data_IF_859068594474
#
_entry.id   IF_859068594474
#
_cell.length_a   1.000
_cell.length_b   1.000
_cell.length_c   1.000
_cell.angle_alpha   90.00
_cell.angle_beta   90.00
_cell.angle_gamma   90.00
#
_symmetry.space_group_name_H-M   'P 1'
#
loop_
_entity.id
_entity.type
_entity.pdbx_description
1 polymer ?
#
# COMPACT_ATOMS: atom_id res chain seq x y z
N UNK A 1 -4.80 -6.55 0.42
CA UNK A 1 -3.93 -6.68 1.56
C UNK A 1 -3.78 -6.08 3.08
N UNK A 2 -4.31 -6.68 4.13
CA UNK A 2 -4.00 -5.62 5.34
C UNK A 2 -2.51 -6.26 6.03
N UNK A 3 -2.09 -4.60 6.44
CA UNK A 3 -1.02 -4.69 7.58
C UNK A 3 -1.47 -3.71 8.35
N UNK A 4 -0.86 -3.60 9.83
CA UNK A 4 -0.59 -2.69 10.41
C UNK A 4 0.51 -2.12 10.59
N UNK A 5 -0.32 -0.82 11.11
CA UNK A 5 0.77 0.26 10.24
C UNK A 5 0.35 1.76 11.35
N UNK A 6 1.15 2.85 11.47
CA UNK A 6 0.87 3.74 12.07
C UNK A 6 0.77 5.11 11.22
N UNK A 7 -0.34 6.14 11.33
CA UNK A 7 -0.55 7.33 10.94
C UNK A 7 -0.59 8.15 12.02
N UNK A 8 0.05 9.06 11.74
CA UNK A 8 0.98 10.42 13.11
C UNK A 8 0.99 10.30 14.38
N UNK A 9 1.63 8.27 14.58
CA UNK A 9 1.79 7.48 15.96
C UNK A 9 0.62 6.98 16.62
N UNK A 10 -1.04 7.22 15.68
CA UNK A 10 -1.68 5.89 16.24
C UNK A 10 -1.30 4.97 15.23
N UNK A 11 -1.64 4.25 15.96
CA UNK A 11 -1.74 2.41 15.29
C UNK A 11 -3.26 1.83 14.74
N UNK A 12 -2.96 2.13 13.40
CA UNK A 12 -4.25 1.67 12.61
C UNK A 12 -3.48 0.67 11.54
N UNK A 13 -4.69 -0.19 10.83
CA UNK A 13 -4.41 -0.73 10.00
C UNK A 13 -4.66 -0.36 8.57
N UNK A 14 -3.74 -1.01 7.80
CA UNK A 14 -3.71 0.17 6.14
C UNK A 14 -4.54 -1.20 5.34
N UNK A 15 -5.68 -1.26 5.28
CA UNK A 15 -5.94 -1.99 3.68
C UNK A 15 -6.23 -1.33 2.42
N UNK A 16 -5.19 -2.62 1.94
CA UNK A 16 -4.59 -2.17 0.28
C UNK A 16 -6.03 -2.70 -0.33
N UNK A 17 -7.08 -2.14 -1.25
CA UNK A 17 -7.98 -2.64 -1.86
C UNK A 17 -7.59 -2.57 -3.22
N UNK A 18 -6.91 -1.75 -3.57
CA UNK A 18 -6.08 -2.01 -5.25
C UNK A 18 -5.53 -1.39 -5.10
N UNK A 19 -4.00 -1.73 -6.05
CA UNK A 19 -2.96 -0.93 -6.44
C UNK A 19 -2.29 -1.52 -7.53
N UNK A 20 -1.97 -0.02 -8.58
CA UNK A 20 -1.14 -0.71 -9.81
C UNK A 20 0.20 -0.27 -9.40
N UNK A 21 0.89 -0.53 -10.23
CA UNK A 21 2.44 0.00 -10.38
C UNK A 21 2.56 1.40 -11.24
N UNK A 22 3.10 2.26 -11.09
CA UNK A 22 3.52 3.51 -11.74
C UNK A 22 4.10 2.89 -13.28
N UNK A 23 4.11 2.78 -14.02
CA UNK A 23 4.37 2.31 -15.57
C UNK A 23 5.55 3.92 -15.84
N UNK A 24 6.40 3.61 -16.17
CA UNK A 24 7.03 4.53 -16.83
C UNK A 24 6.68 4.43 -18.52
N UNK A 25 6.09 5.49 -19.13
CA UNK A 25 5.82 5.49 -20.29
C UNK A 25 6.94 5.00 -21.42
N UNK A 26 6.73 4.19 -22.12
CA UNK A 26 7.65 3.84 -23.44
C UNK A 26 7.45 4.96 -24.41
N UNK A 27 8.33 4.53 -25.50
CA UNK A 27 7.87 5.49 -26.33
C UNK A 27 6.94 5.28 -27.40
N UNK A 28 6.24 4.66 -27.17
CA UNK A 28 4.83 4.21 -27.49
C UNK A 28 3.29 4.19 -26.71
N UNK A 29 4.06 4.19 -25.33
CA UNK A 29 3.09 4.14 -24.30
C UNK A 29 3.01 5.40 -23.46
N UNK A 30 2.17 5.98 -23.31
CA UNK A 30 1.96 7.23 -22.52
C UNK A 30 2.63 7.04 -20.60
N UNK A 31 3.53 7.70 -19.81
CA UNK A 31 3.22 7.27 -18.52
C UNK A 31 2.24 6.80 -17.98
N UNK A 32 1.84 5.21 -17.08
CA UNK A 32 0.72 5.52 -17.01
C UNK A 32 1.12 5.98 -15.22
N UNK A 33 0.23 6.35 -14.89
CA UNK A 33 0.40 7.02 -12.95
C UNK A 33 0.10 5.63 -12.41
N UNK A 34 0.86 5.62 -11.04
CA UNK A 34 0.60 3.95 -10.25
C UNK A 34 -1.14 4.28 -9.89
N UNK A 35 -1.78 3.72 -10.24
CA UNK A 35 -3.08 3.66 -8.68
C UNK A 35 -2.50 3.15 -7.53
N UNK A 36 -2.61 3.48 -6.15
CA UNK A 36 -2.56 3.04 -5.10
C UNK A 36 -3.89 3.18 -4.06
N UNK A 37 -4.76 2.57 -3.91
CA UNK A 37 -6.29 2.90 -3.43
C UNK A 37 -6.05 1.98 -1.85
N UNK A 38 -6.64 2.83 -0.87
CA UNK A 38 -6.03 1.92 0.44
C UNK A 38 -7.12 2.60 1.29
N UNK A 39 -7.57 1.89 2.26
CA UNK A 39 -8.80 2.35 3.67
C UNK A 39 -7.81 1.74 5.00
N UNK A 40 -7.83 3.41 5.05
CA UNK A 40 -7.18 2.93 6.76
C UNK A 40 -8.36 2.48 8.00
N UNK A 41 -8.56 1.47 8.59
CA UNK A 41 -9.03 0.61 9.63
C UNK A 41 -8.51 0.92 11.07
N UNK A 42 -9.54 0.84 11.76
CA UNK A 42 -8.84 0.85 13.28
C UNK A 42 -8.10 -0.15 13.65
N UNK A 43 -7.68 -0.32 14.93
CA UNK A 43 -7.33 -2.05 15.66
C UNK A 43 -8.63 -2.65 15.39
N UNK A 44 -10.02 -2.11 15.46
CA UNK A 44 -10.63 -3.13 15.90
C UNK A 44 -11.05 -3.77 14.21
N UNK A 45 -10.76 -2.98 13.06
CA UNK A 45 -10.79 -3.38 12.07
C UNK A 45 -12.05 -2.53 10.93
N UNK A 46 -12.44 -1.43 11.39
CA UNK A 46 -13.41 -0.56 11.04
C UNK A 46 -13.16 0.31 10.64
N UNK A 47 -13.29 1.21 9.52
CA UNK A 47 -13.33 1.99 8.64
C UNK A 47 -12.83 3.38 9.47
N UNK A 48 -12.03 4.13 9.40
CA UNK A 48 -10.94 5.04 10.17
C UNK A 48 -11.17 6.27 9.39
N UNK A 49 -12.38 6.63 8.82
CA UNK A 49 -12.70 7.71 8.01
C UNK A 49 -11.62 9.02 8.78
N UNK A 50 -11.87 9.67 10.18
CA UNK A 50 -11.33 10.15 10.81
C UNK A 50 -9.89 10.35 10.53
N UNK A 51 -8.99 9.50 10.37
CA UNK A 51 -7.48 8.96 10.00
C UNK A 51 -7.09 9.56 8.63
N UNK A 52 -8.25 9.54 7.64
CA UNK A 52 -7.97 10.30 6.05
C UNK A 52 -8.03 11.34 6.62
N UNK A 53 -8.14 12.42 7.18
CA UNK A 53 -7.85 13.62 7.11
C UNK A 53 -6.86 14.50 8.00
N UNK A 54 -5.99 13.31 8.77
CA UNK A 54 -4.36 13.38 8.62
C UNK A 54 -3.62 12.47 8.10
N UNK A 55 -3.93 11.92 6.58
CA UNK A 55 -3.63 11.40 5.65
C UNK A 55 -2.67 12.75 4.66
N UNK A 56 -1.10 12.86 5.02
CA UNK A 56 -0.40 13.68 4.24
C UNK A 56 0.45 13.15 3.15
N UNK A 57 0.93 13.71 2.22
CA UNK A 57 1.49 12.82 1.29
C UNK A 57 3.10 12.20 1.44
N UNK A 58 3.78 12.91 3.16
CA UNK A 58 4.66 12.02 3.71
C UNK A 58 4.10 10.78 4.29
N UNK A 59 2.87 10.41 4.37
CA UNK A 59 2.43 9.45 5.18
C UNK A 59 1.68 8.21 4.71
N UNK A 60 1.35 8.75 3.38
CA UNK A 60 1.29 7.90 1.82
C UNK A 60 2.23 7.52 1.53
N UNK A 61 3.26 8.91 1.22
CA UNK A 61 4.88 7.69 0.68
C UNK A 61 5.48 6.99 1.53
N UNK A 62 5.32 6.59 3.02
CA UNK A 62 6.13 5.73 3.94
C UNK A 62 4.74 4.82 3.86
N UNK A 63 3.45 4.95 4.14
CA UNK A 63 2.57 3.95 3.72
C UNK A 63 3.01 2.77 2.52
N UNK A 64 3.27 3.06 1.13
CA UNK A 64 3.29 3.08 -0.08
C UNK A 64 4.74 2.60 0.14
N UNK A 65 5.90 2.70 0.64
CA UNK A 65 7.58 1.70 1.15
C UNK A 65 7.05 0.73 1.71
N UNK A 66 6.40 1.06 2.59
CA UNK A 66 6.07 -0.36 3.95
C UNK A 66 5.09 -1.38 2.56
N UNK A 67 3.98 -0.98 1.96
CA UNK A 67 3.42 -1.56 1.36
C UNK A 67 4.47 -2.50 0.14
N UNK A 68 5.26 -1.54 -0.22
CA UNK A 68 6.08 -2.24 -1.68
C UNK A 68 6.99 -3.35 -0.73
N UNK A 69 7.46 -3.02 0.64
CA UNK A 69 7.96 -3.76 1.33
C UNK A 69 7.83 -5.40 0.98
N UNK A 70 6.33 -4.98 2.19
CA UNK A 70 5.51 -6.41 1.99
C UNK A 70 5.27 -7.20 0.66
N UNK A 71 5.05 -6.42 -0.11
CA UNK A 71 4.82 -7.28 -1.70
C UNK A 71 6.28 -7.90 -2.22
N UNK A 72 7.14 -6.98 -2.39
CA UNK A 72 8.40 -7.70 -2.45
C UNK A 72 8.09 -9.19 -1.67
N UNK A 73 8.39 -8.82 -0.09
CA UNK A 73 8.64 -10.02 0.62
C UNK A 73 7.42 -10.80 0.64
N UNK A 74 6.41 -10.97 -0.33
CA UNK A 74 5.50 -11.82 -0.63
C UNK A 74 5.42 -12.68 -2.28
N UNK A 75 6.08 -11.00 -2.97
CA UNK A 75 6.74 -11.79 -4.29
C UNK A 75 7.53 -12.92 -3.94
N UNK A 76 8.39 -12.50 -2.89
CA UNK A 76 9.89 -13.75 -2.76
C UNK A 76 9.16 -14.74 -2.18
N UNK A 77 8.20 -14.75 -1.41
CA UNK A 77 7.56 -16.11 -0.62
C UNK A 77 6.70 -17.04 -1.94
N UNK A 78 6.27 -16.24 -2.94
CA UNK A 78 5.29 -17.02 -4.12
C UNK A 78 6.68 -17.40 -4.77
N UNK A 79 7.68 -17.07 -5.34
CA UNK A 79 8.37 -17.43 -6.14
C UNK A 79 9.37 -19.21 -5.58
N UNK A 80 9.39 -18.73 -4.48
CA UNK A 80 10.21 -20.23 -3.80
C UNK A 80 9.11 -21.15 -3.59
N UNK A 81 7.81 -21.21 -3.92
CA UNK A 81 6.85 -21.93 -4.01
C UNK A 81 6.61 -22.76 -5.20
N UNK A 82 7.15 -22.01 -6.61
CA UNK A 82 7.24 -22.66 -7.69
C UNK A 82 8.19 -23.36 -8.03
N UNK A 83 9.36 -23.48 -7.18
CA UNK A 83 10.46 -24.61 -7.24
C UNK A 83 10.79 -25.59 -5.84
N UNK A 84 9.26 -26.52 -5.58
CA UNK A 84 9.58 -27.11 -4.91
C UNK A 84 8.63 -28.36 -5.62
#
# INVERSE_FOLDING_TARGET
MIFPTRVNGIPCQCEVTHYEPALPGSFTEPPQPGEFEFRLLDRRGYPARWLDDYLTAQTEDRLFQEFKQHLDDLAFQSMEQEVA
#
